data_IF_436985047787
#
_entry.id   IF_436985047787
#
_cell.length_a   1.000
_cell.length_b   1.000
_cell.length_c   1.000
_cell.angle_alpha   90.00
_cell.angle_beta   90.00
_cell.angle_gamma   90.00
#
_symmetry.space_group_name_H-M   'P 1'
#
loop_
_entity.id
_entity.type
_entity.pdbx_description
1 polymer ?
#
# COMPACT_ATOMS: atom_id res chain seq x y z
N UNK A 1 24.77 38.11 -56.07
CA UNK A 1 24.56 37.46 -54.54
C UNK A 1 23.51 37.68 -53.78
N UNK A 2 22.83 36.56 -53.90
CA UNK A 2 22.04 36.72 -53.26
C UNK A 2 21.35 35.29 -52.41
N UNK A 3 21.97 35.50 -51.17
CA UNK A 3 21.96 34.69 -50.00
C UNK A 3 20.53 35.61 -49.26
N UNK A 4 19.25 35.06 -49.48
CA UNK A 4 17.57 35.44 -49.14
C UNK A 4 17.93 35.19 -48.31
N UNK A 5 17.45 35.77 -47.03
CA UNK A 5 17.09 35.37 -46.04
C UNK A 5 16.18 34.41 -45.08
N UNK A 6 16.03 34.10 -46.40
CA UNK A 6 15.11 32.15 -45.61
C UNK A 6 15.84 30.62 -45.41
N UNK A 7 17.09 30.82 -45.88
CA UNK A 7 17.87 30.02 -44.67
C UNK A 7 17.96 30.17 -43.29
N UNK A 8 18.00 31.38 -42.85
CA UNK A 8 17.97 31.88 -41.30
C UNK A 8 16.74 31.17 -40.79
N UNK A 9 15.39 31.25 -41.63
CA UNK A 9 14.38 30.82 -41.01
C UNK A 9 14.09 29.48 -41.29
N UNK A 10 14.47 28.92 -41.96
CA UNK A 10 14.23 27.06 -42.24
C UNK A 10 14.75 26.82 -40.95
N UNK A 11 16.77 27.19 -40.79
CA UNK A 11 17.34 26.77 -39.53
C UNK A 11 16.64 26.92 -38.40
N UNK A 12 16.09 27.69 -37.65
CA UNK A 12 14.88 28.16 -36.93
C UNK A 12 14.16 27.08 -36.84
N UNK A 13 13.07 26.98 -37.79
CA UNK A 13 12.05 25.98 -37.76
C UNK A 13 12.74 24.30 -37.34
N UNK A 14 13.82 24.22 -37.96
CA UNK A 14 14.49 22.63 -38.12
C UNK A 14 14.95 22.29 -36.61
N UNK A 15 15.42 23.50 -35.58
CA UNK A 15 15.94 23.49 -34.73
C UNK A 15 14.58 23.45 -33.66
N UNK A 16 13.72 24.48 -34.08
CA UNK A 16 12.25 24.34 -33.07
C UNK A 16 11.68 23.02 -33.17
N UNK A 17 11.58 22.24 -34.42
CA UNK A 17 10.85 20.84 -34.88
C UNK A 17 11.81 19.67 -33.72
N UNK A 18 13.07 20.13 -33.79
CA UNK A 18 13.84 18.51 -32.88
C UNK A 18 13.60 18.84 -31.31
N UNK A 19 14.11 20.45 -31.26
CA UNK A 19 13.23 20.82 -29.41
C UNK A 19 12.01 19.91 -29.15
N UNK A 20 11.08 20.46 -29.71
CA UNK A 20 10.01 20.19 -29.40
C UNK A 20 9.64 18.93 -29.42
N UNK A 21 10.13 17.81 -30.08
CA UNK A 21 10.02 16.28 -30.41
C UNK A 21 11.02 15.79 -29.18
N UNK A 22 12.04 16.51 -28.46
CA UNK A 22 12.79 15.94 -27.86
C UNK A 22 11.74 16.18 -26.23
N UNK A 23 11.57 17.29 -26.03
CA UNK A 23 10.40 17.58 -24.80
C UNK A 23 9.22 16.53 -24.89
N UNK A 24 8.36 16.12 -26.13
CA UNK A 24 7.56 15.17 -25.79
C UNK A 24 7.99 13.78 -25.53
N UNK A 25 9.63 13.48 -26.36
CA UNK A 25 9.89 12.09 -25.99
C UNK A 25 10.37 11.98 -24.14
N UNK A 26 10.78 13.28 -23.68
CA UNK A 26 11.01 13.18 -22.35
C UNK A 26 9.65 13.17 -21.72
N UNK A 27 8.80 13.18 -21.71
CA UNK A 27 7.99 13.93 -21.39
C UNK A 27 7.11 12.31 -20.96
N UNK A 28 7.11 11.57 -22.22
CA UNK A 28 6.47 10.64 -22.16
C UNK A 28 7.61 9.42 -21.25
N UNK A 29 8.85 9.30 -21.64
CA UNK A 29 9.96 8.63 -20.83
C UNK A 29 9.77 8.90 -18.86
N UNK A 30 9.34 9.53 -18.90
CA UNK A 30 9.19 10.53 -17.62
C UNK A 30 7.79 9.75 -16.84
N UNK A 31 7.10 9.89 -17.27
CA UNK A 31 5.55 9.33 -17.22
C UNK A 31 5.48 7.76 -17.62
N UNK A 32 6.49 7.33 -17.95
CA UNK A 32 6.33 5.87 -18.20
C UNK A 32 7.11 5.41 -16.89
N UNK A 33 8.00 5.81 -16.63
CA UNK A 33 8.78 5.80 -15.48
C UNK A 33 8.37 6.07 -14.05
N UNK A 34 7.25 7.13 -13.91
CA UNK A 34 6.44 7.56 -12.39
C UNK A 34 5.30 6.34 -12.68
N UNK A 35 5.00 5.78 -13.55
CA UNK A 35 3.93 4.56 -13.53
C UNK A 35 4.34 3.42 -13.78
N UNK A 36 5.70 2.56 -13.72
CA UNK A 36 6.17 1.70 -13.87
C UNK A 36 6.45 2.15 -12.00
N UNK A 37 7.32 2.93 -11.78
CA UNK A 37 7.59 3.22 -10.36
C UNK A 37 6.50 3.44 -9.14
N UNK A 38 5.25 4.07 -9.70
CA UNK A 38 4.51 3.73 -8.68
C UNK A 38 3.75 2.31 -8.60
N UNK A 39 3.87 1.16 -9.75
CA UNK A 39 2.97 -0.03 -9.90
C UNK A 39 4.31 -0.83 -8.78
N UNK A 40 5.35 -0.44 -8.65
CA UNK A 40 6.02 -1.16 -8.11
C UNK A 40 6.04 -1.10 -6.39
N UNK A 41 5.32 -0.27 -5.78
CA UNK A 41 5.13 0.32 -4.65
C UNK A 41 3.88 -0.48 -4.58
N UNK A 42 3.16 -0.43 -5.09
CA UNK A 42 1.54 -1.37 -4.94
C UNK A 42 2.03 -2.68 -5.13
N UNK A 43 2.76 -3.54 -5.16
CA UNK A 43 3.07 -4.90 -4.98
C UNK A 43 3.75 -5.39 -3.87
N UNK A 44 4.08 -4.12 -3.12
CA UNK A 44 4.40 -4.21 -1.54
C UNK A 44 3.43 -4.52 -0.62
N UNK A 45 2.14 -5.33 -0.92
CA UNK A 45 1.18 -4.78 -0.11
C UNK A 45 2.24 -6.19 0.96
N UNK A 46 1.51 -5.89 2.03
CA UNK A 46 1.98 -6.82 3.05
C UNK A 46 0.84 -7.73 3.59
N UNK A 47 1.01 -8.72 2.67
CA UNK A 47 -0.52 -9.69 2.51
C UNK A 47 -0.62 -11.00 3.70
N UNK A 48 -1.96 -11.37 3.37
CA UNK A 48 -2.23 -12.65 4.96
C UNK A 48 -1.70 -13.83 3.69
N UNK A 49 -0.33 -14.30 4.56
CA UNK A 49 0.46 -15.10 3.37
C UNK A 49 0.38 -16.87 3.88
N UNK A 50 -0.54 -16.58 5.12
CA UNK A 50 -0.10 -18.53 5.98
C UNK A 50 -1.93 -19.25 4.85
N UNK A 51 -2.08 -20.40 5.27
CA UNK A 51 -3.01 -21.46 4.78
C UNK A 51 -3.29 -21.73 6.38
N UNK A 52 -3.14 -21.36 7.31
CA UNK A 52 -3.65 -21.78 8.53
C UNK A 52 -4.96 -20.85 8.99
N UNK A 53 -5.88 -21.74 9.47
CA UNK A 53 -6.96 -21.08 10.00
C UNK A 53 -7.05 -20.22 10.35
N UNK A 54 -7.76 -18.80 10.48
CA UNK A 54 -8.32 -17.88 10.70
C UNK A 54 -9.04 -17.97 12.64
N UNK A 55 -8.29 -17.86 13.79
CA UNK A 55 -8.80 -18.40 14.86
C UNK A 55 -10.57 -17.87 15.48
N UNK A 56 -10.94 -16.74 14.38
CA UNK A 56 -12.23 -16.18 14.55
C UNK A 56 -13.28 -16.93 14.05
N UNK A 57 -12.94 -17.03 12.35
CA UNK A 57 -13.64 -17.45 11.45
C UNK A 57 -13.12 -18.80 10.73
N UNK A 58 -12.27 -19.30 11.21
CA UNK A 58 -11.67 -20.15 10.09
C UNK A 58 -11.02 -19.77 8.54
N UNK A 59 -11.49 -18.35 8.42
CA UNK A 59 -11.16 -18.47 6.92
C UNK A 59 -9.35 -18.25 6.71
N UNK A 60 -9.07 -18.06 5.55
CA UNK A 60 -7.54 -18.12 4.66
C UNK A 60 -8.01 -17.05 3.33
N UNK A 61 -6.62 -16.84 2.89
CA UNK A 61 -5.50 -16.86 3.83
C UNK A 61 -5.24 -15.84 5.08
N UNK A 62 -4.38 -15.94 5.85
CA UNK A 62 -4.21 -15.54 7.22
C UNK A 62 -2.56 -14.75 7.65
N UNK A 63 -2.27 -14.12 8.56
CA UNK A 63 -1.43 -13.50 8.83
C UNK A 63 -1.02 -14.12 9.75
N UNK A 64 0.09 -14.10 10.80
CA UNK A 64 0.41 -14.83 11.96
C UNK A 64 0.94 -13.68 12.78
N UNK A 65 0.05 -13.31 13.62
CA UNK A 65 0.20 -12.35 14.76
C UNK A 65 1.22 -13.23 16.34
N UNK A 66 1.97 -12.60 16.80
CA UNK A 66 2.89 -12.74 17.73
C UNK A 66 2.70 -11.95 19.05
N UNK A 67 2.20 -12.68 20.20
CA UNK A 67 2.00 -12.02 21.41
C UNK A 67 2.68 -12.77 22.62
N UNK A 68 3.01 -11.78 23.64
CA UNK A 68 3.92 -12.42 24.82
C UNK A 68 2.50 -12.80 26.01
N UNK A 69 2.58 -13.94 26.77
CA UNK A 69 1.92 -14.64 27.42
C UNK A 69 2.39 -15.30 28.65
N UNK A 70 2.90 -14.64 29.70
CA UNK A 70 3.48 -15.24 31.05
C UNK A 70 5.04 -15.60 30.80
N UNK A 71 5.76 -14.41 29.47
CA UNK A 71 6.68 -15.10 28.84
C UNK A 71 7.20 -15.75 28.22
N UNK A 72 6.01 -16.72 27.42
CA UNK A 72 6.55 -17.38 26.34
C UNK A 72 5.53 -16.82 25.11
N UNK A 73 6.15 -17.08 24.15
CA UNK A 73 5.33 -16.17 22.80
C UNK A 73 4.39 -17.33 22.12
N UNK A 74 3.45 -16.50 22.24
CA UNK A 74 2.55 -17.12 22.02
C UNK A 74 2.30 -16.61 19.95
N UNK A 75 1.56 -17.74 19.02
CA UNK A 75 1.61 -17.32 17.81
C UNK A 75 0.16 -17.56 17.29
N UNK A 76 -0.91 -16.40 17.01
CA UNK A 76 -2.27 -16.72 16.44
C UNK A 76 -2.37 -16.10 14.97
N UNK A 77 -3.36 -16.86 14.10
CA UNK A 77 -3.74 -16.92 13.04
C UNK A 77 -5.01 -16.13 12.77
N UNK A 78 -5.28 -14.60 11.84
CA UNK A 78 -5.84 -13.68 11.78
C UNK A 78 -5.97 -13.47 10.31
N UNK A 79 -7.48 -13.63 10.11
CA UNK A 79 -8.03 -13.44 8.91
C UNK A 79 -7.92 -11.58 8.39
N UNK A 80 -7.82 -11.13 6.82
CA UNK A 80 -8.06 -9.34 7.14
C UNK A 80 -9.27 -9.26 7.98
N UNK A 81 -10.57 -9.53 7.38
CA UNK A 81 -11.29 -9.21 7.77
C UNK A 81 -11.50 -9.36 9.62
N UNK A 82 -11.17 -10.28 10.50
CA UNK A 82 -11.27 -10.27 11.83
C UNK A 82 -10.46 -9.17 12.63
N UNK A 83 -8.93 -8.97 11.82
CA UNK A 83 -8.26 -8.36 11.98
C UNK A 83 -8.04 -6.68 11.74
N UNK A 84 -9.08 -6.59 11.02
CA UNK A 84 -9.25 -4.96 11.22
C UNK A 84 -10.47 -4.33 11.43
N UNK A 85 -11.22 -5.38 11.85
CA UNK A 85 -13.01 -4.81 11.99
C UNK A 85 -13.05 -5.10 14.06
N UNK A 86 -13.60 -3.90 14.06
CA UNK A 86 -13.99 -4.12 15.87
C UNK A 86 -15.32 -5.83 16.29
N UNK A 87 -14.37 -6.34 17.03
CA UNK A 87 -15.10 -7.32 17.49
C UNK A 87 -16.24 -6.95 18.38
N UNK A 88 -16.33 -5.86 18.81
CA UNK A 88 -17.50 -5.34 19.39
C UNK A 88 -18.85 -4.95 18.93
N UNK A 89 -18.43 -4.29 17.43
CA UNK A 89 -18.99 -3.15 16.84
C UNK A 89 -19.49 -3.04 14.98
N UNK A 90 -18.42 -4.46 14.92
CA UNK A 90 -18.00 -4.31 13.32
C UNK A 90 -17.39 -2.91 12.88
N UNK A 91 -17.20 -1.57 13.50
CA UNK A 91 -16.25 -0.80 13.17
C UNK A 91 -14.93 -0.84 12.63
N UNK A 92 -13.96 -0.12 11.62
CA UNK A 92 -12.68 -0.58 11.32
C UNK A 92 -12.01 -0.50 13.19
N UNK A 93 -11.67 -1.51 13.80
CA UNK A 93 -10.42 -1.80 14.63
C UNK A 93 -9.16 -0.75 14.47
N UNK A 94 -9.19 -0.05 15.56
CA UNK A 94 -7.68 0.99 16.08
C UNK A 94 -6.57 0.11 17.07
N UNK A 95 -7.38 -0.46 17.21
CA UNK A 95 -6.27 -0.67 18.90
C UNK A 95 -6.43 -2.52 18.26
N UNK A 96 -5.31 -3.51 19.17
CA UNK A 96 -5.10 -4.37 19.63
C UNK A 96 -4.61 -5.13 20.70
N UNK A 97 -5.61 -6.16 21.51
CA UNK A 97 -4.70 -6.27 22.93
C UNK A 97 -4.88 -7.76 23.21
N UNK A 98 -3.60 -8.28 23.46
CA UNK A 98 -3.69 -9.72 23.97
C UNK A 98 -4.80 -10.40 24.74
N UNK A 99 -5.95 -11.01 24.99
CA UNK A 99 -6.42 -11.53 26.47
C UNK A 99 -5.63 -12.12 27.37
N UNK A 100 -6.23 -12.48 28.51
CA UNK A 100 -5.55 -13.62 29.21
C UNK A 100 -5.06 -14.98 28.51
N UNK A 101 -6.09 -15.50 27.65
CA UNK A 101 -5.55 -17.01 26.59
C UNK A 101 -4.66 -16.59 25.72
N UNK A 102 -4.10 -15.62 25.46
CA UNK A 102 -3.25 -15.55 24.32
C UNK A 102 -3.42 -14.95 23.46
N UNK A 103 -4.91 -14.92 22.91
CA UNK A 103 -5.25 -14.06 21.69
C UNK A 103 -5.79 -13.12 21.72
N UNK A 104 -5.03 -12.48 20.53
CA UNK A 104 -5.20 -10.90 20.26
C UNK A 104 -6.91 -10.66 19.79
N UNK A 105 -7.35 -9.90 20.41
CA UNK A 105 -8.79 -8.80 20.20
C UNK A 105 -8.75 -7.56 19.59
N UNK A 106 -9.35 -7.62 18.45
CA UNK A 106 -9.39 -6.12 17.38
C UNK A 106 -10.55 -5.50 17.87
N UNK A 107 -10.07 -3.98 18.60
CA UNK A 107 -11.05 -2.99 18.86
C UNK A 107 -11.45 -1.48 18.07
N UNK A 108 -12.17 -1.26 18.22
CA UNK A 108 -12.61 0.77 18.07
C UNK A 108 -12.33 1.29 19.51
N UNK A 109 -11.87 2.73 18.85
CA UNK A 109 -11.28 2.83 20.74
C UNK A 109 -12.48 3.35 21.72
N UNK A 110 -13.55 3.87 20.63
CA UNK A 110 -14.97 3.90 21.78
C UNK A 110 -15.16 2.56 22.37
N UNK A 111 -15.23 1.37 21.87
CA UNK A 111 -15.56 0.26 22.55
C UNK A 111 -13.99 -0.31 22.95
N UNK A 112 -12.77 -0.51 23.31
CA UNK A 112 -11.59 0.09 24.29
C UNK A 112 -11.56 0.88 25.48
N UNK A 113 -12.08 1.81 24.60
CA UNK A 113 -12.50 2.56 26.29
C UNK A 113 -13.30 2.20 26.74
N UNK A 114 -14.11 1.70 26.64
CA UNK A 114 -15.85 1.09 27.22
C UNK A 114 -15.26 -0.14 28.06
N UNK A 115 -14.19 -0.54 28.33
CA UNK A 115 -13.34 -2.01 28.62
C UNK A 115 -13.01 -1.69 29.80
N UNK A 116 -12.56 -0.67 30.22
CA UNK A 116 -11.65 0.22 31.32
C UNK A 116 -12.49 0.68 32.05
N UNK A 117 -13.51 0.68 32.29
CA UNK A 117 -14.28 1.18 33.39
C UNK A 117 -15.35 0.42 34.30
#
# INVERSE_FOLDING_TARGET
>A
MIYDDNYAECIGIYQDQGERKSETMIKKKAIFAVITMMMLILAAGCGYTSDEACIWCGATPTKAIKSELDGETVTNYYCEECSTMCLLCGAKATQQFTNESGVDVFLCDDCAAGMTE
#
